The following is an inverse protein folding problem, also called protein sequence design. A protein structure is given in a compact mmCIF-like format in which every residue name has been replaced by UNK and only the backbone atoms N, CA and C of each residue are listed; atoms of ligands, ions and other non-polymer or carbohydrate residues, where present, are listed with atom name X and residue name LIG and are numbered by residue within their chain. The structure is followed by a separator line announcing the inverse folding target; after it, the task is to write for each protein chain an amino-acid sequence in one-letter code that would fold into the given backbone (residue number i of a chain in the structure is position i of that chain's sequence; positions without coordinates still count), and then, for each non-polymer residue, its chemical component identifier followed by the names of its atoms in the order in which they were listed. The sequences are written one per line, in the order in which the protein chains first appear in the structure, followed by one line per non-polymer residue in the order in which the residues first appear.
data_IF_519798893297
#
_entry.id   IF_519798893297
#
_cell.length_a   1.000
_cell.length_b   1.000
_cell.length_c   1.000
_cell.angle_alpha   90.00
_cell.angle_beta   90.00
_cell.angle_gamma   90.00
#
_symmetry.space_group_name_H-M   'P 1'
#
loop_
_entity.id
_entity.type
_entity.pdbx_description
1 polymer ?
#
# COMPACT_ATOMS: atom_id res chain seq x y z
N UNK A 1 39.95 43.56 -31.53
CA UNK A 1 39.20 42.13 -30.96
C UNK A 1 37.93 42.21 -30.30
N UNK A 2 36.80 41.87 -30.87
CA UNK A 2 35.62 42.29 -30.12
C UNK A 2 35.18 41.78 -29.49
N UNK A 3 35.18 42.19 -27.94
CA UNK A 3 33.89 41.60 -26.79
C UNK A 3 32.91 42.33 -27.26
N UNK A 4 32.70 41.35 -26.96
CA UNK A 4 30.35 40.86 -27.00
C UNK A 4 30.16 41.31 -25.69
N UNK A 5 29.79 42.61 -25.29
CA UNK A 5 29.10 43.35 -24.45
C UNK A 5 27.57 42.57 -24.43
N UNK A 6 27.46 41.48 -23.08
CA UNK A 6 26.16 40.49 -23.51
C UNK A 6 25.61 41.89 -22.58
N UNK A 7 24.24 41.92 -22.67
CA UNK A 7 23.14 42.80 -22.58
C UNK A 7 22.39 42.46 -21.24
N UNK A 8 22.27 42.86 -20.09
CA UNK A 8 21.81 42.46 -19.16
C UNK A 8 20.50 41.72 -18.52
N UNK A 9 19.73 41.97 -19.51
CA UNK A 9 18.25 41.49 -19.87
C UNK A 9 18.75 39.89 -20.35
N UNK A 10 19.24 39.83 -21.37
CA UNK A 10 19.89 37.97 -21.28
C UNK A 10 20.10 37.46 -20.21
N UNK A 11 21.40 37.85 -18.94
CA UNK A 11 21.13 37.19 -17.66
C UNK A 11 20.49 37.12 -16.70
N UNK A 12 19.48 37.91 -16.56
CA UNK A 12 17.97 37.87 -16.09
C UNK A 12 16.98 36.50 -16.49
N UNK A 13 16.65 36.40 -17.97
CA UNK A 13 16.21 35.18 -18.45
C UNK A 13 17.48 34.09 -18.46
N UNK A 14 18.35 33.95 -18.39
CA UNK A 14 19.20 32.76 -18.09
C UNK A 14 18.92 32.21 -16.77
N UNK A 15 19.38 33.10 -15.83
CA UNK A 15 19.12 32.78 -14.51
C UNK A 15 17.44 32.19 -14.12
N UNK A 16 16.03 32.63 -14.69
CA UNK A 16 14.91 32.03 -14.32
C UNK A 16 15.25 30.56 -15.03
N UNK A 17 15.81 30.81 -16.53
CA UNK A 17 15.20 29.48 -17.12
C UNK A 17 16.03 28.20 -16.07
N UNK A 18 17.18 28.84 -15.59
CA UNK A 18 18.05 27.58 -14.92
C UNK A 18 17.53 27.60 -13.53
N UNK A 19 16.74 28.32 -12.56
CA UNK A 19 15.87 28.26 -11.69
C UNK A 19 14.74 27.21 -11.44
N UNK A 20 14.26 27.48 -13.27
CA UNK A 20 12.84 26.95 -13.74
C UNK A 20 13.58 25.05 -13.81
N UNK A 21 14.19 24.95 -14.82
CA UNK A 21 15.10 23.45 -15.08
C UNK A 21 15.74 23.06 -13.41
N UNK A 22 16.16 23.54 -12.67
CA UNK A 22 16.77 23.39 -11.74
C UNK A 22 15.30 22.59 -10.45
N UNK A 23 14.41 23.48 -10.39
CA UNK A 23 13.14 22.89 -10.09
C UNK A 23 12.38 21.96 -10.39
N UNK A 24 12.33 21.99 -11.70
CA UNK A 24 11.70 20.60 -12.50
C UNK A 24 12.93 19.35 -12.56
N UNK A 25 13.85 19.66 -12.23
CA UNK A 25 14.76 17.68 -11.94
C UNK A 25 14.43 18.07 -10.25
N UNK A 26 14.69 18.78 -9.73
CA UNK A 26 14.15 18.39 -8.16
C UNK A 26 13.22 17.86 -8.13
N UNK A 27 12.04 17.88 -8.79
CA UNK A 27 10.66 17.26 -8.88
C UNK A 27 10.45 15.97 -9.20
N UNK A 28 11.34 15.74 -10.54
CA UNK A 28 11.60 14.30 -10.94
C UNK A 28 12.30 13.30 -9.55
N UNK A 29 13.21 14.00 -9.92
CA UNK A 29 14.00 13.54 -8.85
C UNK A 29 13.39 12.54 -7.61
N UNK A 30 12.91 13.33 -7.15
CA UNK A 30 11.85 13.31 -5.79
C UNK A 30 10.52 12.29 -6.02
N UNK A 31 9.71 12.34 -7.19
CA UNK A 31 8.75 11.32 -7.68
C UNK A 31 9.48 9.98 -7.94
N UNK A 32 10.91 10.14 -8.67
CA UNK A 32 11.42 9.05 -9.00
C UNK A 32 11.91 7.91 -8.03
N UNK A 33 12.18 8.98 -6.44
CA UNK A 33 12.47 8.49 -5.17
C UNK A 33 11.14 7.73 -4.77
N UNK A 34 10.04 8.46 -4.54
CA UNK A 34 8.99 7.66 -4.29
C UNK A 34 8.79 6.38 -4.87
N UNK A 35 8.41 6.85 -6.22
CA UNK A 35 8.39 5.29 -7.25
C UNK A 35 9.22 4.11 -6.16
N UNK A 36 10.34 4.12 -6.64
CA UNK A 36 11.52 3.41 -5.94
C UNK A 36 11.44 2.50 -4.54
N UNK A 37 11.18 3.92 -3.72
CA UNK A 37 10.52 3.09 -2.56
C UNK A 37 9.33 2.33 -2.52
N UNK A 38 8.36 2.74 -3.05
CA UNK A 38 7.02 2.04 -3.07
C UNK A 38 7.04 0.87 -3.69
N UNK A 39 8.06 0.80 -4.77
CA UNK A 39 8.32 -1.00 -5.26
C UNK A 39 8.86 -1.90 -4.15
N UNK A 40 10.01 -1.25 -3.54
CA UNK A 40 10.92 -1.86 -2.55
C UNK A 40 10.22 -2.44 -1.46
N UNK A 41 9.25 -1.73 -1.08
CA UNK A 41 7.94 -1.86 0.08
C UNK A 41 7.39 -3.20 -0.27
N UNK A 42 6.80 -3.29 -1.74
CA UNK A 42 5.74 -4.11 -2.27
C UNK A 42 6.92 -5.29 -2.40
N UNK A 43 7.63 -5.32 -2.74
CA UNK A 43 8.39 -6.88 -3.29
C UNK A 43 9.23 -7.43 -2.02
N UNK A 44 9.46 -6.99 -1.06
CA UNK A 44 9.86 -7.24 0.56
C UNK A 44 8.69 -7.30 1.36
N UNK A 45 7.93 -8.66 0.61
CA UNK A 45 6.86 -9.50 1.72
C UNK A 45 7.28 -10.01 2.78
N UNK A 46 8.10 -9.82 3.82
CA UNK A 46 8.71 -10.88 4.74
C UNK A 46 7.93 -11.62 4.97
N UNK A 47 7.88 -12.45 5.64
CA UNK A 47 7.20 -13.33 6.80
C UNK A 47 6.99 -12.71 8.22
N UNK A 48 4.99 -12.76 8.27
CA UNK A 48 4.81 -11.97 9.62
C UNK A 48 5.51 -13.09 10.70
N UNK A 49 6.41 -11.79 11.76
CA UNK A 49 6.51 -12.78 13.46
C UNK A 49 5.30 -12.39 14.21
N UNK A 50 5.61 -13.15 15.43
CA UNK A 50 4.61 -12.64 16.81
C UNK A 50 5.12 -11.73 17.26
N UNK A 51 4.19 -10.68 17.55
CA UNK A 51 4.61 -9.45 18.30
C UNK A 51 4.03 -9.52 19.85
N UNK A 52 4.61 -8.91 20.48
CA UNK A 52 4.06 -8.56 22.06
C UNK A 52 2.63 -7.69 21.89
N UNK A 53 2.34 -7.18 20.98
CA UNK A 53 1.30 -6.54 21.12
C UNK A 53 0.00 -6.75 20.44
N UNK A 54 0.19 -7.47 19.27
CA UNK A 54 -1.09 -8.56 18.26
C UNK A 54 -0.75 -10.22 19.19
N UNK A 55 -1.17 -9.95 20.32
CA UNK A 55 -1.35 -11.90 20.94
C UNK A 55 -2.82 -12.27 20.38
N UNK A 56 -2.52 -13.23 20.23
CA UNK A 56 -3.92 -14.79 19.85
C UNK A 56 -4.41 -14.03 21.95
N UNK A 57 -6.13 -14.49 21.63
CA UNK A 57 -7.00 -14.56 22.92
C UNK A 57 -7.02 -15.96 22.85
N UNK A 58 -7.21 -16.85 22.00
CA UNK A 58 -7.33 -17.47 22.41
C UNK A 58 -6.11 -18.88 22.27
N UNK A 59 -6.24 -20.37 22.84
CA UNK A 59 -4.65 -21.40 22.95
C UNK A 59 -4.88 -21.99 21.70
N UNK A 60 -5.94 -21.66 20.79
CA UNK A 60 -5.74 -22.83 19.53
C UNK A 60 -6.11 -22.33 18.27
N UNK A 61 -5.71 -22.12 17.21
CA UNK A 61 -6.13 -21.82 16.02
C UNK A 61 -7.33 -21.48 15.15
N UNK A 62 -8.08 -22.61 15.65
CA UNK A 62 -9.28 -22.48 15.15
C UNK A 62 -10.38 -21.84 16.14
N UNK A 63 -10.30 -22.22 17.55
CA UNK A 63 -11.28 -21.07 18.55
C UNK A 63 -10.72 -19.98 18.51
N UNK A 64 -9.19 -19.42 17.78
CA UNK A 64 -8.87 -18.16 17.60
C UNK A 64 -9.94 -17.50 16.31
N UNK A 65 -9.87 -18.47 15.21
CA UNK A 65 -10.47 -17.93 14.20
C UNK A 65 -12.13 -17.57 14.55
N UNK A 66 -12.67 -18.47 15.04
CA UNK A 66 -14.23 -18.45 15.89
C UNK A 66 -14.34 -17.47 16.76
N UNK A 67 -13.17 -17.05 17.50
CA UNK A 67 -13.67 -15.81 18.19
C UNK A 67 -13.47 -14.47 17.09
N UNK A 68 -12.47 -14.64 16.47
CA UNK A 68 -12.08 -13.46 15.68
C UNK A 68 -13.61 -12.81 14.50
N UNK A 69 -14.69 -13.98 14.31
CA UNK A 69 -15.36 -14.04 13.58
C UNK A 69 -16.70 -13.62 14.73
N UNK A 70 -16.48 -14.61 15.68
CA UNK A 70 -17.72 -13.94 16.69
C UNK A 70 -17.69 -12.23 16.65
N UNK A 71 -16.23 -11.50 16.96
CA UNK A 71 -16.08 -10.06 17.03
C UNK A 71 -16.23 -9.36 16.02
N UNK A 72 -16.49 -9.69 14.45
CA UNK A 72 -16.30 -9.66 13.18
C UNK A 72 -18.33 -9.62 12.87
N UNK A 73 -18.86 -10.46 13.52
CA UNK A 73 -20.39 -10.77 13.54
C UNK A 73 -20.77 -9.89 14.89
N UNK A 74 -20.37 -9.25 15.75
CA UNK A 74 -20.77 -8.14 16.59
C UNK A 74 -20.04 -7.37 15.94
N UNK A 75 -20.24 -6.76 14.72
CA UNK A 75 -19.70 -5.29 14.38
C UNK A 75 -18.38 -4.58 14.71
N UNK A 76 -17.37 -5.76 15.42
CA UNK A 76 -16.14 -4.75 16.15
C UNK A 76 -15.14 -5.41 15.05
N UNK A 77 -15.31 -4.85 13.99
CA UNK A 77 -14.62 -5.10 12.98
C UNK A 77 -12.87 -4.62 12.72
N UNK A 78 -12.56 -3.54 13.68
CA UNK A 78 -10.82 -3.43 14.29
C UNK A 78 -10.48 -4.71 14.95
N UNK A 79 -11.09 -5.23 16.18
CA UNK A 79 -11.00 -5.44 17.06
C UNK A 79 -10.93 -7.31 16.29
N UNK A 80 -11.46 -8.08 15.28
CA UNK A 80 -11.38 -8.65 14.47
C UNK A 80 -10.61 -8.71 13.19
N UNK A 81 -9.91 -7.80 12.98
CA UNK A 81 -8.36 -7.37 12.26
C UNK A 81 -7.33 -8.10 12.85
N UNK A 82 -7.69 -7.13 13.92
CA UNK A 82 -6.39 -7.84 15.10
C UNK A 82 -6.26 -9.19 15.83
N UNK A 83 -7.54 -9.76 15.56
CA UNK A 83 -7.19 -11.12 16.16
C UNK A 83 -7.20 -11.86 14.73
N UNK A 84 -7.57 -11.78 13.77
CA UNK A 84 -6.66 -12.61 12.51
C UNK A 84 -5.16 -12.25 12.37
N UNK A 85 -4.77 -11.35 12.34
CA UNK A 85 -3.92 -10.59 12.09
C UNK A 85 -2.86 -11.85 13.52
N UNK A 86 -3.06 -11.77 14.79
CA UNK A 86 -2.48 -12.35 15.23
C UNK A 86 -2.50 -13.89 15.27
N UNK A 87 -3.85 -14.44 14.73
CA UNK A 87 -3.75 -15.81 14.41
C UNK A 87 -2.80 -15.80 13.16
N UNK A 88 -2.34 -15.92 12.24
CA UNK A 88 -1.15 -15.72 11.52
C UNK A 88 0.02 -15.19 11.46
N UNK A 89 0.49 -14.44 12.57
CA UNK A 89 1.67 -14.23 13.16
C UNK A 89 1.96 -15.44 14.24
N UNK A 90 1.03 -15.97 15.12
CA UNK A 90 1.16 -17.11 15.97
C UNK A 90 1.11 -18.39 15.53
N UNK A 91 0.39 -18.75 14.31
CA UNK A 91 -0.15 -20.29 13.87
C UNK A 91 -0.33 -20.17 12.40
N UNK A 92 1.53 -19.72 11.62
CA UNK A 92 1.45 -19.13 10.39
C UNK A 92 1.08 -20.29 9.37
N UNK A 93 1.35 -21.82 10.05
CA UNK A 93 1.34 -22.66 9.27
C UNK A 93 -0.12 -23.86 9.50
N UNK A 94 -1.04 -23.37 10.38
CA UNK A 94 -2.28 -23.84 10.41
C UNK A 94 -2.72 -23.65 9.41
N UNK A 95 -3.91 -24.45 9.34
CA UNK A 95 -4.78 -24.54 8.22
C UNK A 95 -5.87 -23.07 8.33
N UNK A 96 -6.02 -22.73 9.30
CA UNK A 96 -6.95 -21.56 9.74
C UNK A 96 -6.03 -20.17 8.87
N UNK A 97 -5.10 -20.11 8.84
CA UNK A 97 -3.80 -19.40 8.74
C UNK A 97 -4.44 -18.41 6.91
N UNK A 98 -4.71 -19.03 5.74
CA UNK A 98 -5.05 -18.60 4.90
C UNK A 98 -6.12 -17.75 5.38
N UNK A 99 -7.39 -18.24 5.53
CA UNK A 99 -8.82 -17.80 6.22
C UNK A 99 -8.62 -16.47 6.95
N UNK A 100 -8.05 -16.54 7.99
CA UNK A 100 -7.91 -15.32 8.54
C UNK A 100 -6.79 -14.78 8.08
N UNK A 101 -5.93 -14.63 7.21
CA UNK A 101 -5.36 -13.41 6.15
C UNK A 101 -6.19 -13.34 5.62
N UNK A 102 -7.01 -14.11 4.92
CA UNK A 102 -7.44 -13.62 3.60
C UNK A 102 -8.94 -12.32 4.27
N UNK A 103 -9.56 -12.66 5.77
CA UNK A 103 -10.49 -11.84 6.24
C UNK A 103 -9.79 -10.79 6.57
N UNK A 104 -8.52 -10.68 7.19
CA UNK A 104 -7.55 -9.44 7.39
C UNK A 104 -7.49 -8.75 6.05
N UNK A 105 -7.05 -9.21 5.22
CA UNK A 105 -7.04 -8.39 4.07
C UNK A 105 -8.48 -7.60 3.47
N UNK A 106 -9.39 -8.58 3.76
CA UNK A 106 -11.24 -8.01 3.35
C UNK A 106 -11.36 -6.75 4.24
N UNK A 107 -10.95 -7.22 5.59
CA UNK A 107 -11.42 -6.06 6.57
C UNK A 107 -11.13 -4.46 6.22
N UNK A 108 -9.67 -5.12 6.04
CA UNK A 108 -8.84 -3.75 5.99
C UNK A 108 -9.12 -2.75 4.41
N UNK A 109 -9.61 -3.72 3.56
CA UNK A 109 -10.52 -3.25 2.41
C UNK A 109 -11.32 -2.17 2.69
N UNK A 110 -12.26 -2.84 3.49
CA UNK A 110 -13.39 -2.32 4.05
C UNK A 110 -13.33 -1.33 4.73
N UNK A 111 -12.46 -1.14 5.56
CA UNK A 111 -11.50 0.10 6.15
C UNK A 111 -11.41 1.49 5.71
N UNK A 112 -11.38 1.22 4.26
CA UNK A 112 -10.82 2.35 3.31
C UNK A 112 -8.68 2.19 3.74
N UNK A 113 -8.46 0.98 4.20
CA UNK A 113 -6.89 1.27 4.64
C UNK A 113 -6.02 0.37 3.56
N UNK A 114 -6.34 1.29 2.36
CA UNK A 114 -6.46 0.42 0.66
C UNK A 114 -4.87 -0.21 0.32
N UNK A 115 -4.02 0.89 0.58
CA UNK A 115 -2.64 0.65 0.78
C UNK A 115 -2.20 -0.60 1.40
N UNK A 116 -2.69 -0.97 2.77
CA UNK A 116 -2.54 -2.26 3.49
C UNK A 116 -3.27 -3.15 3.49
N UNK A 117 -4.37 -3.15 3.07
CA UNK A 117 -5.16 -4.30 2.24
C UNK A 117 -4.00 -4.45 0.99
N UNK A 118 -3.93 -3.75 0.33
CA UNK A 118 -3.49 -4.47 -1.06
C UNK A 118 -2.13 -5.36 -0.89
N UNK A 119 -1.27 -4.98 0.42
CA UNK A 119 -0.02 -5.64 1.09
C UNK A 119 -0.49 -6.93 1.65
N UNK A 120 -1.50 -6.80 2.56
CA UNK A 120 -1.85 -8.20 2.65
C UNK A 120 -2.50 -9.54 1.94
N UNK A 121 -2.83 -8.61 0.46
CA UNK A 121 -3.55 -9.50 -0.41
C UNK A 121 -1.72 -9.67 -1.16
N UNK A 122 -1.07 -9.18 -1.22
CA UNK A 122 0.43 -9.48 -1.53
C UNK A 122 1.13 -10.83 -0.69
N UNK A 123 1.14 -10.60 0.54
CA UNK A 123 1.43 -11.65 1.35
C UNK A 123 0.41 -12.96 1.37
N UNK A 124 -0.81 -12.72 1.14
CA UNK A 124 -1.63 -13.98 1.08
C UNK A 124 -1.22 -14.68 0.10
N UNK A 125 -0.90 -14.11 -1.13
CA UNK A 125 -0.42 -14.49 -2.71
C UNK A 125 0.77 -15.44 -2.93
N UNK A 126 1.98 -14.85 -1.94
CA UNK A 126 3.58 -14.93 -1.84
C UNK A 126 3.14 -16.11 -0.91
N UNK A 127 2.35 -16.14 0.61
CA UNK A 127 3.12 -17.11 1.73
C UNK A 127 1.75 -18.60 1.71
N UNK A 128 0.61 -17.85 1.09
CA UNK A 128 -0.35 -19.09 1.29
C UNK A 128 -1.13 -19.61 -0.36
N UNK A 129 -0.22 -19.67 -1.61
CA UNK A 129 -0.08 -19.58 -2.62
C UNK A 129 -1.82 -21.26 -2.58
N UNK A 130 -2.70 -20.94 -3.74
CA UNK A 130 -3.50 -21.98 -3.86
C UNK A 130 -4.26 -22.99 -2.38
N UNK A 131 -4.54 -21.39 -1.40
CA UNK A 131 -5.31 -21.82 -0.23
C UNK A 131 -6.44 -20.49 -0.02
N UNK A 132 -6.42 -19.99 -0.81
CA UNK A 132 -7.28 -18.88 -0.91
C UNK A 132 -7.63 -18.85 -2.43
N UNK A 133 -9.01 -18.36 -2.86
CA UNK A 133 -9.22 -17.68 -4.07
C UNK A 133 -8.93 -16.76 -4.60
N UNK A 134 -7.91 -17.19 -5.52
CA UNK A 134 -6.87 -16.04 -6.41
C UNK A 134 -7.40 -15.24 -7.35
N UNK A 135 -8.19 -15.46 -8.13
CA UNK A 135 -8.94 -14.58 -9.28
C UNK A 135 -9.66 -13.85 -8.07
N UNK A 136 -10.25 -13.62 -7.51
CA UNK A 136 -10.74 -12.68 -6.09
C UNK A 136 -10.26 -12.02 -5.89
N UNK A 137 -8.48 -12.28 -5.19
CA UNK A 137 -7.61 -11.44 -4.62
C UNK A 137 -6.85 -10.63 -5.88
N UNK A 138 -6.89 -11.27 -6.62
CA UNK A 138 -6.02 -9.80 -8.23
C UNK A 138 -7.36 -8.95 -8.44
N UNK A 139 -8.38 -9.24 -8.57
CA UNK A 139 -9.39 -8.32 -8.73
C UNK A 139 -9.91 -7.37 -7.48
N UNK A 140 -9.91 -7.60 -6.61
CA UNK A 140 -9.53 -6.96 -4.86
C UNK A 140 -8.48 -5.77 -5.07
N UNK A 141 -7.16 -7.07 -4.98
CA UNK A 141 -5.97 -5.89 -5.75
C UNK A 141 -6.41 -4.57 -6.65
N UNK A 142 -6.83 -4.99 -8.15
CA UNK A 142 -7.19 -4.17 -9.09
C UNK A 142 -7.94 -3.12 -8.50
N UNK A 143 -9.24 -3.54 -7.47
CA UNK A 143 -10.04 -2.19 -7.46
C UNK A 143 -9.36 -1.20 -6.41
N UNK A 144 -8.56 -1.80 -5.84
CA UNK A 144 -7.86 -1.26 -4.67
C UNK A 144 -6.86 -0.32 -5.53
N UNK A 145 -5.74 -0.93 -6.35
CA UNK A 145 -4.96 -0.27 -7.12
C UNK A 145 -6.14 1.10 -7.88
N UNK A 146 -6.92 1.33 -8.24
CA UNK A 146 -7.86 2.29 -9.35
C UNK A 146 -8.52 3.24 -7.81
N UNK A 147 -8.81 2.74 -6.76
CA UNK A 147 -9.15 3.16 -6.00
C UNK A 147 -8.22 4.35 -5.34
N UNK A 148 -6.62 3.68 -5.28
CA UNK A 148 -5.74 4.44 -4.91
C UNK A 148 -5.10 5.40 -5.90
N UNK A 149 -5.45 4.88 -7.23
CA UNK A 149 -5.35 6.27 -8.07
C UNK A 149 -6.22 7.38 -8.71
N UNK A 150 -7.80 7.17 -7.83
CA UNK A 150 -8.46 8.09 -8.17
C UNK A 150 -8.69 9.36 -6.60
N UNK A 151 -7.97 8.95 -5.72
CA UNK A 151 -7.54 9.32 -4.54
C UNK A 151 -7.25 10.96 -4.83
N UNK A 152 -7.98 11.54 -4.46
CA UNK A 152 -7.66 13.45 -4.40
C UNK A 152 -7.13 13.34 -3.00
N UNK A 153 -5.88 13.53 -3.51
CA UNK A 153 -4.73 14.78 -2.90
C UNK A 153 -4.89 16.04 -1.88
N UNK A 154 -4.85 16.85 -1.34
CA UNK A 154 -4.91 18.06 -0.61
C UNK A 154 -6.29 18.60 -1.09
N UNK A 155 -7.36 17.45 -0.17
CA UNK A 155 -8.53 17.94 -0.80
C UNK A 155 -9.13 19.69 -0.18
N UNK A 156 -8.56 19.63 0.65
CA UNK A 156 -8.65 20.85 1.41
C UNK A 156 -7.98 22.42 0.68
N UNK A 157 -7.24 22.67 -0.12
CA UNK A 157 -6.53 23.43 -0.14
C UNK A 157 -7.08 24.03 -1.82
N UNK A 158 -7.26 23.00 -2.59
CA UNK A 158 -8.01 23.01 -3.71
C UNK A 158 -8.93 21.91 -4.88
N UNK A 159 -9.88 21.52 -3.30
CA UNK A 159 -11.13 20.77 -3.77
C UNK A 159 -10.02 18.86 -4.14
N UNK A 160 -8.90 19.04 -4.51
CA UNK A 160 -7.97 18.41 -4.57
C UNK A 160 -7.97 17.90 -5.80
N UNK A 161 -6.70 17.51 -6.04
CA UNK A 161 -6.15 16.84 -7.27
C UNK A 161 -5.95 15.07 -7.16
N UNK A 162 -6.14 14.53 -8.61
CA UNK A 162 -5.73 13.27 -8.60
C UNK A 162 -4.09 12.92 -8.83
N UNK A 163 -3.86 11.78 -8.11
CA UNK A 163 -2.14 11.37 -7.91
C UNK A 163 -2.13 10.05 -8.65
N UNK A 164 -2.38 9.75 -10.04
CA UNK A 164 -2.42 8.87 -10.42
C UNK A 164 -1.30 7.96 -10.64
N UNK A 165 0.05 8.71 -10.68
CA UNK A 165 1.24 8.30 -10.20
C UNK A 165 1.52 7.44 -9.15
N UNK A 166 0.67 7.65 -8.03
CA UNK A 166 0.90 6.92 -7.05
C UNK A 166 0.20 4.96 -7.05
N UNK A 167 -0.28 4.70 -8.03
CA UNK A 167 -1.49 3.79 -7.92
C UNK A 167 -0.25 2.99 -9.08
N UNK A 168 0.89 3.95 -9.67
CA UNK A 168 1.42 2.68 -10.86
C UNK A 168 2.11 1.82 -10.01
N UNK A 169 2.88 1.70 -9.12
CA UNK A 169 3.63 0.51 -8.23
C UNK A 169 2.58 -0.81 -8.07
N UNK A 170 1.55 -0.18 -7.69
CA UNK A 170 0.67 -1.53 -7.27
C UNK A 170 -0.61 -1.85 -8.40
N UNK A 171 -0.58 -1.36 -9.48
CA UNK A 171 -0.87 -1.66 -11.01
C UNK A 171 -0.30 -2.31 -11.71
N UNK A 172 1.10 -2.14 -11.84
CA UNK A 172 2.30 -3.10 -12.27
C UNK A 172 2.67 -4.58 -11.52
N UNK A 173 2.02 -4.06 -9.91
CA UNK A 173 2.14 -5.37 -9.64
C UNK A 173 0.91 -6.55 -9.61
N UNK A 174 0.16 -5.84 -9.66
CA UNK A 174 -1.45 -6.77 -10.28
C UNK A 174 -1.11 -7.29 -11.62
N UNK A 175 -0.46 -6.78 -12.54
CA UNK A 175 -0.05 -6.84 -14.04
C UNK A 175 1.29 -7.71 -14.19
N UNK A 176 1.94 -8.40 -13.22
CA UNK A 176 2.97 -9.21 -13.56
C UNK A 176 2.46 -10.78 -13.11
#
# INVERSE_FOLDING_TARGET
MRGKNLKPAALFAAACAALWLAAECSAQDEAGQTERSAKEDLEQVARKSPSLFNRPAKSTPAEQAEYADALLAGGRIKAAARQYSALVRKWHESPQAPYAQWQLSLLLDRMGRDKDAFREFQYLIRWFPGRFPFDQAIERQFQIANRIRTAKRARFMFGGFEAPEEALPFLEQVAK
#
